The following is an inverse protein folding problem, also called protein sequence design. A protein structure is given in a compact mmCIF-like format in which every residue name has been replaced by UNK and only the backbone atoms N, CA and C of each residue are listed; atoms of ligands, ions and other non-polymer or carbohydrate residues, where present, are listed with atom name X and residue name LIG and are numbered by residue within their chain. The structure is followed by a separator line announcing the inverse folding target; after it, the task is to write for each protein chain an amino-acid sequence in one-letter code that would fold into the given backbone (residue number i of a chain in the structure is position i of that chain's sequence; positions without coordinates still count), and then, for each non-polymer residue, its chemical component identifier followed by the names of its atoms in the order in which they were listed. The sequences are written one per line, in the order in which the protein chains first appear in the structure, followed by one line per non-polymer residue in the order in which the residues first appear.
data_IF_727311165995
#
_entry.id   IF_727311165995
#
_cell.length_a   1.000
_cell.length_b   1.000
_cell.length_c   1.000
_cell.angle_alpha   90.00
_cell.angle_beta   90.00
_cell.angle_gamma   90.00
#
_symmetry.space_group_name_H-M   'P 1'
#
loop_
_entity.id
_entity.type
_entity.pdbx_description
1 polymer ?
#
# COMPACT_ATOMS: atom_id res chain seq x y z
N UNK A 1 9.11 11.68 -15.14
CA UNK A 1 8.26 12.57 -13.37
C UNK A 1 9.09 13.91 -13.16
N UNK A 2 8.39 14.41 -14.40
CA UNK A 2 9.40 16.04 -14.71
C UNK A 2 8.67 17.39 -14.03
N UNK A 3 7.89 17.08 -13.83
CA UNK A 3 6.38 18.23 -13.99
C UNK A 3 6.09 18.53 -12.36
N UNK A 4 6.31 17.84 -11.44
CA UNK A 4 5.90 18.39 -10.04
C UNK A 4 6.93 18.75 -9.50
N UNK A 5 6.85 20.49 -8.98
CA UNK A 5 7.42 21.35 -7.93
C UNK A 5 7.47 20.46 -6.56
N UNK A 6 8.95 20.45 -5.90
CA UNK A 6 8.84 19.94 -4.73
C UNK A 6 9.15 21.25 -3.51
N UNK A 7 8.39 20.90 -2.34
CA UNK A 7 8.52 22.05 -1.71
C UNK A 7 10.08 22.79 -1.31
N UNK A 8 10.39 23.67 -1.34
CA UNK A 8 11.74 24.57 -1.28
C UNK A 8 12.31 24.11 0.53
N UNK A 9 13.32 24.37 0.46
CA UNK A 9 13.43 24.21 2.10
C UNK A 9 13.95 22.93 2.66
N UNK A 10 13.45 21.80 2.03
CA UNK A 10 13.27 20.37 3.02
C UNK A 10 14.74 19.29 2.02
N UNK A 11 15.23 18.93 2.46
CA UNK A 11 16.42 18.13 2.00
C UNK A 11 15.76 16.85 2.09
N UNK A 12 15.01 16.04 3.22
CA UNK A 12 15.07 14.45 3.27
C UNK A 12 13.20 14.79 3.23
N UNK A 13 12.58 14.62 1.88
CA UNK A 13 11.38 14.00 1.73
C UNK A 13 11.11 12.63 1.46
N UNK A 14 9.91 12.37 2.25
CA UNK A 14 9.76 11.21 2.02
C UNK A 14 8.26 11.26 0.63
N UNK A 15 8.12 9.91 -0.09
CA UNK A 15 6.96 10.09 -0.64
C UNK A 15 6.38 8.55 -0.06
N UNK A 16 4.83 8.54 0.61
CA UNK A 16 3.90 7.36 0.73
C UNK A 16 3.05 7.05 0.16
N UNK A 17 2.92 6.22 0.21
CA UNK A 17 1.67 5.32 -0.86
C UNK A 17 0.98 3.94 -0.39
N UNK A 18 -0.63 3.45 -0.29
CA UNK A 18 -0.80 2.34 0.30
C UNK A 18 -1.36 1.39 -1.00
N UNK A 19 -1.43 0.09 -0.69
CA UNK A 19 -1.98 -1.06 -1.50
C UNK A 19 -2.92 -1.84 -0.59
N UNK A 20 -3.58 -2.17 -1.17
CA UNK A 20 -4.70 -3.10 -0.53
C UNK A 20 -5.79 -2.52 0.20
N UNK A 21 -6.43 -1.07 -0.34
CA UNK A 21 -7.53 -0.61 0.08
C UNK A 21 -8.85 -1.78 -0.17
N UNK A 22 -8.96 -2.15 -1.89
CA UNK A 22 -10.17 -2.51 -2.17
C UNK A 22 -10.22 -4.24 -1.55
N UNK A 23 -9.08 -4.70 -1.71
CA UNK A 23 -9.39 -6.48 -1.32
C UNK A 23 -10.53 -6.41 0.28
N UNK A 24 -11.32 -7.73 -0.47
CA UNK A 24 -12.07 -8.13 0.99
C UNK A 24 -11.10 -9.15 2.34
N UNK A 25 -10.04 -9.22 2.20
CA UNK A 25 -9.15 -9.84 2.77
C UNK A 25 -7.49 -8.99 2.90
N UNK A 26 -7.25 -9.43 3.99
CA UNK A 26 -6.19 -9.41 4.71
C UNK A 26 -5.47 -7.47 5.25
N UNK A 27 -4.49 -6.60 5.30
CA UNK A 27 -4.29 -6.02 5.64
C UNK A 27 -4.22 -4.72 4.78
N UNK A 28 -4.42 -3.49 4.89
CA UNK A 28 -4.22 -2.17 3.97
C UNK A 28 -2.22 -2.82 4.05
N UNK A 29 -1.52 -2.11 3.20
CA UNK A 29 -0.28 -1.99 3.73
C UNK A 29 0.51 -0.87 2.52
N UNK A 30 0.67 0.36 3.45
CA UNK A 30 1.60 1.75 2.66
C UNK A 30 2.90 1.67 3.12
N UNK A 31 3.48 2.18 2.25
CA UNK A 31 4.97 2.10 2.34
C UNK A 31 5.51 3.23 2.38
N UNK A 32 6.51 4.24 2.70
CA UNK A 32 7.14 5.31 3.08
C UNK A 32 8.88 4.88 2.42
N UNK A 33 9.49 6.14 1.39
CA UNK A 33 10.75 6.02 0.93
C UNK A 33 10.75 7.12 0.98
N UNK A 34 12.20 7.66 1.46
CA UNK A 34 13.31 8.60 1.49
C UNK A 34 14.36 8.25 -0.02
N UNK A 35 14.56 8.70 -0.84
CA UNK A 35 15.22 8.33 -2.04
C UNK A 35 16.43 9.03 -1.98
N UNK A 36 17.67 8.81 -2.10
CA UNK A 36 19.01 9.39 -2.26
C UNK A 36 19.08 10.04 -3.66
N UNK A 37 19.53 11.28 -3.87
CA UNK A 37 19.70 11.66 -4.87
C UNK A 37 21.13 11.58 -5.38
N UNK A 38 22.13 10.95 -4.62
CA UNK A 38 23.87 10.11 -5.43
C UNK A 38 23.06 9.21 -5.80
N UNK A 39 22.34 8.33 -5.85
CA UNK A 39 22.03 7.02 -6.50
C UNK A 39 20.53 6.96 -6.64
N UNK A 40 20.42 7.28 -7.52
CA UNK A 40 19.23 7.53 -8.59
C UNK A 40 18.73 6.41 -9.38
N UNK A 41 17.38 6.01 -9.05
CA UNK A 41 16.88 4.84 -9.48
C UNK A 41 15.94 5.26 -11.03
N UNK A 42 16.38 4.22 -12.13
CA UNK A 42 15.66 4.45 -13.63
C UNK A 42 14.42 3.55 -13.74
N UNK A 43 13.40 4.34 -14.09
CA UNK A 43 12.02 3.68 -14.28
C UNK A 43 11.27 3.20 -13.62
N UNK A 44 11.31 4.11 -12.40
CA UNK A 44 10.53 4.42 -11.39
C UNK A 44 8.87 4.92 -12.07
N UNK A 45 7.82 4.17 -12.14
CA UNK A 45 6.41 4.95 -12.30
C UNK A 45 4.99 4.45 -11.83
N UNK A 46 3.96 4.47 -11.91
CA UNK A 46 2.83 4.26 -11.46
C UNK A 46 3.38 2.12 -11.70
N UNK A 47 3.14 1.57 -10.21
CA UNK A 47 3.10 0.36 -10.04
C UNK A 47 2.33 -0.48 -10.95
N UNK A 48 0.95 0.05 -10.79
CA UNK A 48 0.25 -0.85 -11.95
C UNK A 48 0.58 -0.89 -13.50
N UNK A 49 1.21 0.06 -13.64
CA UNK A 49 1.87 -0.13 -15.40
C UNK A 49 3.24 -0.97 -15.60
N UNK A 50 3.85 -1.31 -14.56
CA UNK A 50 4.84 -2.08 -14.50
C UNK A 50 4.44 -3.56 -14.69
N UNK A 51 4.95 -4.89 -14.88
CA UNK A 51 5.27 -5.61 -15.57
C UNK A 51 5.64 -6.30 -13.59
N UNK A 52 5.03 -7.58 -13.11
CA UNK A 52 5.81 -8.23 -11.90
C UNK A 52 7.07 -8.16 -12.42
N UNK A 53 7.65 -8.95 -12.84
CA UNK A 53 9.11 -8.67 -13.31
C UNK A 53 9.65 -7.81 -12.66
N UNK A 54 9.53 -6.50 -13.45
CA UNK A 54 9.91 -5.04 -13.33
C UNK A 54 9.64 -4.50 -11.94
N UNK A 55 8.20 -5.02 -11.45
CA UNK A 55 8.23 -3.80 -10.01
C UNK A 55 8.75 -4.98 -8.81
N UNK A 56 9.38 -6.58 -9.14
CA UNK A 56 10.28 -6.94 -8.65
C UNK A 56 11.54 -6.81 -8.32
N UNK A 57 12.11 -6.01 -9.22
CA UNK A 57 13.75 -5.85 -9.96
C UNK A 57 13.62 -4.42 -9.22
N UNK A 58 12.80 -3.51 -9.47
CA UNK A 58 12.87 -2.23 -9.01
C UNK A 58 12.47 -1.60 -7.45
N UNK A 59 11.79 -3.14 -6.65
CA UNK A 59 11.49 -2.76 -5.13
C UNK A 59 12.93 -3.56 -4.51
N UNK A 60 13.67 -4.46 -5.64
CA UNK A 60 15.04 -4.82 -4.87
C UNK A 60 15.72 -3.51 -4.88
N UNK A 61 15.92 -2.88 -5.83
CA UNK A 61 16.94 -1.80 -5.98
C UNK A 61 16.60 -0.34 -5.29
N UNK A 62 14.93 -0.33 -5.02
CA UNK A 62 14.74 0.69 -4.25
C UNK A 62 15.01 0.29 -2.85
N UNK A 63 15.21 -0.68 -2.19
CA UNK A 63 15.62 -1.30 -0.76
C UNK A 63 17.11 -1.10 -0.96
N UNK A 64 18.00 -0.97 -1.89
CA UNK A 64 19.15 -1.10 -2.00
C UNK A 64 19.83 0.06 -1.91
N UNK A 65 19.02 1.05 -3.05
CA UNK A 65 19.72 2.51 -2.88
C UNK A 65 18.85 3.79 -1.90
N UNK A 66 17.52 3.45 -1.31
CA UNK A 66 17.34 4.28 -0.59
C UNK A 66 17.66 4.89 0.33
N UNK A 67 17.76 5.83 1.01
CA UNK A 67 18.34 6.30 2.28
C UNK A 67 17.52 5.90 3.23
N UNK A 68 16.19 5.68 3.18
CA UNK A 68 15.18 4.90 4.33
C UNK A 68 14.42 4.29 3.35
N UNK A 69 13.58 3.06 3.82
CA UNK A 69 12.24 2.87 3.78
C UNK A 69 11.59 2.06 4.44
N UNK A 70 10.26 1.71 4.46
CA UNK A 70 9.94 1.23 5.77
C UNK A 70 8.43 1.19 5.19
N UNK A 71 8.06 0.37 5.63
CA UNK A 71 6.37 -0.70 5.57
C UNK A 71 5.46 -0.16 6.94
N UNK A 72 3.67 -0.10 6.65
CA UNK A 72 3.10 0.03 7.76
C UNK A 72 2.05 -0.97 7.44
N UNK A 73 1.15 -0.94 8.66
CA UNK A 73 -0.23 -2.31 8.56
C UNK A 73 -0.99 -1.54 8.93
N UNK A 74 -2.35 -1.80 8.57
CA UNK A 74 -3.64 -1.94 9.46
C UNK A 74 -4.00 -3.28 9.16
N UNK A 75 -4.23 -4.03 9.97
CA UNK A 75 -4.94 -5.33 10.39
C UNK A 75 -6.65 -5.10 9.87
N UNK A 76 -6.82 -6.44 9.67
CA UNK A 76 -8.73 -6.65 9.36
C UNK A 76 -9.46 -5.89 10.26
N UNK A 77 -9.05 -6.76 12.13
CA UNK A 77 -9.73 -5.91 12.60
C UNK A 77 -9.60 -4.56 12.51
N UNK A 78 -8.64 -3.78 12.76
CA UNK A 78 -8.50 -2.37 12.41
C UNK A 78 -9.48 -1.54 11.49
N UNK A 79 -9.46 -2.49 10.47
CA UNK A 79 -10.18 -1.94 9.16
C UNK A 79 -11.23 -1.63 9.83
N UNK A 80 -11.69 -3.21 10.39
CA UNK A 80 -13.58 -2.68 10.48
C UNK A 80 -13.97 -2.41 11.76
N UNK A 81 -12.74 -1.93 12.49
CA UNK A 81 -13.35 -0.95 13.53
C UNK A 81 -13.25 0.21 13.17
N UNK A 82 -12.13 1.02 11.94
CA UNK A 82 -11.98 2.19 11.82
C UNK A 82 -12.18 2.95 10.61
N UNK A 83 -12.94 1.79 9.82
CA UNK A 83 -13.50 2.12 8.22
C UNK A 83 -11.54 1.69 7.23
N UNK A 84 -11.75 1.99 6.10
CA UNK A 84 -10.93 1.54 5.07
C UNK A 84 -10.18 3.35 5.01
N UNK A 85 -10.95 3.91 5.19
CA UNK A 85 -10.15 5.50 5.07
C UNK A 85 -9.45 5.67 6.50
N UNK A 86 -9.64 5.81 7.29
CA UNK A 86 -9.05 5.66 8.54
C UNK A 86 -7.84 4.96 9.05
N UNK A 87 -8.27 3.18 8.47
CA UNK A 87 -7.20 2.66 8.71
C UNK A 87 -5.98 2.37 7.78
N UNK A 88 -6.03 3.39 7.03
CA UNK A 88 -5.27 3.47 5.32
C UNK A 88 -4.40 4.77 6.10
N UNK A 89 -4.94 5.36 6.49
CA UNK A 89 -4.33 6.49 7.50
C UNK A 89 -3.96 6.62 8.62
N UNK A 90 -3.92 5.40 9.43
CA UNK A 90 -2.97 5.26 10.50
C UNK A 90 -2.07 4.49 10.01
N UNK A 91 -2.26 3.32 9.13
CA UNK A 91 -0.98 2.85 8.38
C UNK A 91 -0.06 3.37 7.68
N UNK A 92 -0.63 5.01 7.35
CA UNK A 92 0.39 5.81 6.95
C UNK A 92 1.35 6.11 7.03
N UNK A 93 0.32 6.69 8.75
CA UNK A 93 1.35 7.47 10.22
C UNK A 93 2.51 6.47 10.31
N UNK A 94 2.19 4.95 10.57
CA UNK A 94 2.98 4.21 10.92
C UNK A 94 4.00 3.79 9.68
N UNK A 95 3.90 3.69 8.86
CA UNK A 95 5.07 3.66 7.87
C UNK A 95 5.98 5.02 8.12
N UNK A 96 5.93 6.16 8.12
CA UNK A 96 6.49 7.16 8.16
C UNK A 96 7.36 7.26 9.54
N UNK A 97 6.58 7.07 10.34
CA UNK A 97 7.49 6.72 11.58
C UNK A 97 8.10 5.22 11.86
N UNK A 98 8.06 4.79 11.46
CA UNK A 98 8.88 3.47 11.34
C UNK A 98 10.43 3.83 10.22
N UNK A 99 10.18 4.75 9.62
CA UNK A 99 11.81 4.84 8.61
C UNK A 99 12.70 5.28 10.08
N UNK A 100 14.10 4.85 9.76
CA UNK A 100 15.33 4.91 10.60
C UNK A 100 15.60 6.69 10.40
N UNK A 101 15.68 6.96 9.27
CA UNK A 101 15.62 8.64 9.15
C UNK A 101 14.18 8.97 9.07
N UNK A 102 14.02 10.15 9.84
CA UNK A 102 12.65 11.12 10.12
C UNK A 102 12.77 11.95 8.35
N UNK A 103 11.72 12.29 7.54
CA UNK A 103 12.00 13.02 6.52
C UNK A 103 11.51 14.48 7.12
N UNK A 104 11.42 15.44 6.46
CA UNK A 104 11.46 16.79 6.78
C UNK A 104 10.02 17.24 6.18
N UNK A 105 9.69 16.60 5.37
CA UNK A 105 8.79 16.90 4.57
C UNK A 105 7.97 15.48 4.13
N UNK A 106 6.52 15.40 4.20
CA UNK A 106 6.07 13.69 3.04
C UNK A 106 5.42 14.13 2.63
N UNK A 107 5.46 13.48 1.29
CA UNK A 107 4.10 13.82 0.01
C UNK A 107 3.65 12.17 -0.20
N UNK A 108 2.47 12.10 0.04
CA UNK A 108 1.18 11.58 0.17
C UNK A 108 0.70 11.42 -1.39
N UNK A 109 0.27 9.97 -1.70
CA UNK A 109 -0.19 9.92 -2.76
C UNK A 109 -1.90 10.00 -2.21
N UNK A 110 -2.54 10.42 -3.20
CA UNK A 110 -4.20 10.91 -3.12
C UNK A 110 -4.73 12.26 -2.94
N UNK A 111 -5.52 12.68 -2.18
CA UNK A 111 -6.26 14.09 -1.88
C UNK A 111 -6.60 14.41 -0.35
N UNK A 112 -5.84 13.55 0.50
CA UNK A 112 -5.76 13.69 1.87
C UNK A 112 -4.14 13.34 2.84
N UNK A 113 -4.12 14.33 3.99
CA UNK A 113 -3.02 13.91 4.82
C UNK A 113 -3.32 13.20 5.64
N UNK A 114 -2.78 11.85 6.11
CA UNK A 114 -3.13 11.57 7.76
C UNK A 114 -2.84 12.44 8.75
N UNK A 115 -3.55 12.33 9.77
CA UNK A 115 -4.13 13.62 10.74
C UNK A 115 -2.93 13.88 11.31
N UNK A 116 -2.50 12.65 12.19
CA UNK A 116 -1.31 12.41 12.95
C UNK A 116 0.10 11.82 12.29
N UNK A 117 0.62 12.69 11.26
CA UNK A 117 2.10 12.47 10.81
C UNK A 117 2.97 13.72 11.67
N UNK A 118 2.30 14.79 12.45
CA UNK A 118 3.22 15.32 13.05
C UNK A 118 4.57 16.12 12.36
N UNK A 119 4.31 16.19 10.75
CA UNK A 119 5.33 16.55 10.11
C UNK A 119 5.22 17.31 8.66
N UNK A 120 5.47 18.35 8.19
CA UNK A 120 4.85 19.13 6.95
C UNK A 120 4.20 17.99 5.81
N UNK A 121 3.22 17.90 5.38
CA UNK A 121 3.20 17.06 4.47
C UNK A 121 2.33 18.02 3.14
N UNK A 122 2.21 16.65 2.04
CA UNK A 122 1.23 17.62 0.91
C UNK A 122 0.74 16.00 0.24
N UNK A 123 -0.75 16.08 -0.19
CA UNK A 123 -1.22 15.28 -1.24
C UNK A 123 -1.05 15.72 -1.90
N UNK A 124 -0.57 14.54 -2.85
CA UNK A 124 -0.66 14.63 -4.47
C UNK A 124 -1.46 13.83 -4.95
N UNK A 125 -2.40 14.17 -5.86
CA UNK A 125 -3.24 13.31 -6.62
C UNK A 125 -2.44 12.45 -8.08
N UNK A 126 -2.12 11.29 -7.81
CA UNK A 126 -1.70 10.14 -8.69
C UNK A 126 -0.02 10.60 -8.55
N UNK A 127 0.02 10.76 -7.44
CA UNK A 127 1.52 10.91 -6.93
C UNK A 127 2.21 10.18 -7.45
N UNK A 128 1.64 8.81 -7.45
CA UNK A 128 2.65 7.87 -7.67
C UNK A 128 3.01 7.77 -9.55
N UNK A 129 2.95 8.27 -10.24
CA UNK A 129 3.28 8.90 -11.42
C UNK A 129 3.86 10.08 -11.55
N UNK A 130 3.79 11.11 -10.45
CA UNK A 130 4.69 12.30 -10.82
C UNK A 130 5.55 12.23 -9.99
N UNK A 131 5.73 11.83 -8.88
CA UNK A 131 6.74 11.76 -7.63
C UNK A 131 7.50 11.02 -7.37
N UNK A 132 8.82 10.92 -7.53
CA UNK A 132 9.17 9.42 -7.23
C UNK A 132 9.36 8.83 -5.99
N UNK A 133 9.18 9.63 -4.89
CA UNK A 133 9.65 8.85 -3.42
C UNK A 133 8.31 8.13 -3.89
N UNK A 134 6.91 8.34 -4.16
CA UNK A 134 6.33 8.00 -4.27
C UNK A 134 5.77 7.08 -5.18
N UNK A 135 6.13 7.05 -6.17
CA UNK A 135 6.20 5.47 -7.35
C UNK A 135 7.08 4.50 -6.35
N UNK A 136 8.13 4.87 -5.76
CA UNK A 136 9.15 3.74 -5.09
C UNK A 136 7.70 3.24 -3.98
N UNK A 137 7.56 4.24 -3.10
CA UNK A 137 6.88 3.66 -1.96
C UNK A 137 5.81 2.46 -2.58
N UNK A 138 4.72 3.08 -3.38
CA UNK A 138 4.13 2.39 -4.38
C UNK A 138 4.32 0.71 -4.96
N UNK A 139 5.90 0.99 -5.17
CA UNK A 139 6.11 -0.16 -6.02
C UNK A 139 6.36 -1.40 -4.46
N UNK A 140 7.36 -0.96 -3.13
CA UNK A 140 7.76 -1.35 -2.26
C UNK A 140 5.70 -1.86 -1.87
N UNK A 141 4.99 -1.33 -1.82
CA UNK A 141 3.57 -1.75 -0.91
C UNK A 141 2.84 -2.77 -1.98
N UNK A 142 3.12 -2.78 -3.23
CA UNK A 142 2.39 -3.60 -4.15
C UNK A 142 3.33 -5.01 -4.13
N UNK A 143 4.34 -5.22 -4.37
CA UNK A 143 5.33 -6.41 -4.09
C UNK A 143 4.80 -6.94 -2.78
N UNK A 144 5.11 -6.63 -1.33
CA UNK A 144 4.67 -6.58 -0.45
C UNK A 144 2.91 -7.34 -0.63
N UNK A 145 2.49 -6.49 -0.98
CA UNK A 145 0.66 -7.25 -0.59
C UNK A 145 0.56 -8.24 -1.11
N UNK A 146 1.30 -8.24 -2.87
CA UNK A 146 1.26 -9.97 -3.91
C UNK A 146 1.83 -10.75 -3.14
N UNK A 147 2.89 -10.73 -2.67
CA UNK A 147 3.51 -11.64 -1.87
C UNK A 147 2.96 -12.29 -0.68
N UNK A 148 2.11 -11.05 0.42
CA UNK A 148 1.14 -11.53 1.45
C UNK A 148 0.52 -12.50 1.03
N UNK A 149 -0.44 -12.26 -0.15
CA UNK A 149 -1.69 -12.98 -1.13
C UNK A 149 -0.88 -14.24 -1.61
N UNK A 150 0.28 -14.53 -1.98
CA UNK A 150 0.60 -15.44 -2.40
C UNK A 150 0.66 -16.68 -1.07
N UNK A 151 1.51 -15.84 -0.15
CA UNK A 151 1.54 -16.76 1.31
C UNK A 151 0.08 -17.14 1.66
N UNK A 152 -1.04 -16.54 1.71
CA UNK A 152 -2.08 -17.00 1.55
C UNK A 152 -2.85 -18.07 1.12
N UNK A 153 -2.31 -18.05 -0.43
CA UNK A 153 -2.76 -18.85 -1.50
C UNK A 153 -2.01 -20.71 -0.74
N UNK A 154 -0.74 -20.34 -0.60
CA UNK A 154 -0.25 -21.40 0.25
C UNK A 154 -0.44 -22.67 1.04
N UNK A 155 -1.49 -21.45 1.87
CA UNK A 155 -2.09 -21.49 3.61
C UNK A 155 -3.71 -22.45 2.75
N UNK A 156 -4.41 -21.57 1.58
CA UNK A 156 -5.52 -21.72 1.39
C UNK A 156 -5.81 -21.47 0.08
N UNK A 157 -5.11 -22.84 -0.81
CA UNK A 157 -5.07 -22.82 -2.49
C UNK A 157 -6.52 -22.73 -3.34
N UNK A 158 -7.90 -23.22 -2.36
CA UNK A 158 -8.89 -23.56 -2.90
C UNK A 158 -9.58 -21.72 -3.08
N UNK A 159 -9.09 -20.88 -2.26
CA UNK A 159 -9.71 -19.41 -2.63
C UNK A 159 -8.84 -18.91 -3.60
N UNK A 160 -8.23 -19.47 -4.47
CA UNK A 160 -6.77 -18.88 -5.44
C UNK A 160 -6.73 -17.38 -5.13
N UNK A 161 -6.08 -17.12 -4.11
CA UNK A 161 -5.57 -15.87 -3.72
C UNK A 161 -4.04 -15.67 -4.16
N UNK A 162 -3.58 -16.26 -5.24
CA UNK A 162 -2.70 -15.84 -5.97
C UNK A 162 -2.94 -15.18 -7.15
N UNK A 163 -4.31 -15.51 -7.64
CA UNK A 163 -5.31 -15.08 -8.62
C UNK A 163 -5.71 -13.69 -8.38
N UNK A 164 -6.63 -13.44 -7.70
CA UNK A 164 -7.23 -12.56 -7.87
C UNK A 164 -6.44 -11.16 -6.39
N UNK A 165 -5.95 -11.57 -5.62
CA UNK A 165 -5.12 -10.83 -5.03
C UNK A 165 -5.95 -10.70 -3.75
N UNK A 166 -7.12 -10.57 -3.34
CA UNK A 166 -8.05 -10.85 -2.47
C UNK A 166 -8.85 -9.46 -2.96
N UNK A 167 -8.95 -9.42 -4.64
CA UNK A 167 -9.89 -8.17 -4.68
C UNK A 167 -11.27 -8.47 -5.35
N UNK A 168 -12.42 -7.96 -5.30
CA UNK A 168 -13.39 -8.34 -5.21
C UNK A 168 -14.25 -9.11 -6.53
N UNK A 169 -13.52 -10.02 -7.45
CA UNK A 169 -13.44 -10.69 -8.62
C UNK A 169 -14.82 -11.30 -8.92
N UNK A 170 -15.29 -11.88 -9.93
CA UNK A 170 -16.19 -13.10 -9.87
C UNK A 170 -15.80 -14.22 -9.31
N UNK A 171 -14.66 -14.69 -9.57
CA UNK A 171 -14.08 -15.74 -9.15
C UNK A 171 -13.63 -15.67 -7.73
N UNK A 172 -13.18 -14.63 -7.01
CA UNK A 172 -13.19 -14.46 -5.44
C UNK A 172 -14.26 -14.60 -4.61
N UNK A 173 -15.63 -13.52 -5.27
CA UNK A 173 -17.01 -13.23 -4.55
C UNK A 173 -17.27 -15.39 -5.13
N UNK A 174 -17.28 -15.84 -5.90
CA UNK A 174 -17.75 -17.73 -5.88
C UNK A 174 -17.04 -18.16 -5.03
N UNK A 175 -16.00 -18.25 -4.73
CA UNK A 175 -15.20 -18.67 -3.66
C UNK A 175 -15.76 -18.18 -2.15
N UNK A 176 -15.58 -17.10 -2.02
CA UNK A 176 -16.11 -16.41 -1.14
C UNK A 176 -17.39 -17.27 -0.25
N UNK A 177 -18.64 -17.21 -1.32
CA UNK A 177 -19.68 -17.87 -1.01
C UNK A 177 -19.86 -19.71 -0.75
N UNK A 178 -18.97 -20.01 -1.53
CA UNK A 178 -18.96 -21.66 -1.38
C UNK A 178 -18.15 -21.81 -0.11
N UNK A 179 -16.78 -21.22 0.13
CA UNK A 179 -16.15 -21.77 1.48
C UNK A 179 -16.36 -20.64 2.56
N UNK A 180 -16.70 -19.54 2.65
CA UNK A 180 -16.97 -19.10 4.23
C UNK A 180 -15.78 -18.37 3.80
N UNK A 181 -15.47 -16.90 5.41
CA UNK A 181 -14.95 -15.96 5.36
C UNK A 181 -13.95 -17.13 6.46
N UNK A 182 -12.31 -16.36 6.18
CA UNK A 182 -11.63 -16.64 6.87
C UNK A 182 -11.05 -15.99 7.54
N UNK A 183 -10.57 -15.69 8.95
CA UNK A 183 -10.44 -14.92 10.05
C UNK A 183 -9.47 -13.74 9.46
N UNK A 184 -8.65 -13.51 8.37
CA UNK A 184 -8.27 -12.94 7.55
C UNK A 184 -8.97 -11.53 6.80
N UNK A 185 -10.31 -12.18 6.66
CA UNK A 185 -11.38 -11.41 5.88
C UNK A 185 -11.74 -10.08 6.82
N UNK A 186 -12.32 -9.28 5.98
CA UNK A 186 -12.59 -7.94 6.57
C UNK A 186 -14.07 -8.15 6.71
N UNK A 187 -14.28 -8.40 7.99
CA UNK A 187 -16.14 -8.37 8.62
C UNK A 187 -16.90 -7.28 7.69
N UNK A 188 -16.73 -6.05 7.97
CA UNK A 188 -17.45 -4.78 7.69
C UNK A 188 -17.23 -4.39 6.14
N UNK A 189 -16.88 -5.52 5.35
CA UNK A 189 -17.13 -5.16 3.72
C UNK A 189 -18.06 -5.99 3.09
N UNK A 190 -19.02 -5.46 2.33
CA UNK A 190 -20.63 -6.25 2.13
C UNK A 190 -20.25 -7.38 1.91
N UNK A 191 -19.77 -7.62 0.82
CA UNK A 191 -19.39 -8.91 0.24
C UNK A 191 -19.08 -10.03 1.26
N UNK A 192 -18.26 -9.76 2.29
CA UNK A 192 -17.98 -10.68 3.41
C UNK A 192 -19.07 -10.49 4.66
N UNK A 193 -19.68 -9.32 5.11
CA UNK A 193 -21.19 -9.90 5.51
C UNK A 193 -21.89 -10.53 5.14
N UNK A 194 -22.36 -10.35 3.74
CA UNK A 194 -22.99 -11.32 2.88
C UNK A 194 -22.82 -12.35 3.12
N UNK A 195 -21.65 -13.31 2.87
CA UNK A 195 -21.27 -14.53 3.37
C UNK A 195 -21.39 -14.98 5.01
N UNK A 196 -21.66 -13.72 5.67
CA UNK A 196 -21.39 -14.52 7.28
C UNK A 196 -23.11 -14.26 7.78
N UNK A 197 -24.23 -13.81 6.61
CA UNK A 197 -25.51 -13.72 7.02
C UNK A 197 -25.95 -12.47 7.67
N UNK A 198 -24.81 -11.49 7.68
CA UNK A 198 -25.24 -10.73 8.23
C UNK A 198 -25.91 -9.47 7.30
N UNK A 199 -26.80 -9.39 7.34
CA UNK A 199 -27.76 -8.05 6.78
C UNK A 199 -27.33 -7.06 7.03
N UNK A 200 -27.57 -5.34 6.25
CA UNK A 200 -27.47 -4.18 6.68
C UNK A 200 -29.06 -3.88 7.16
#
# INVERSE_FOLDING_TARGET
MTDFVYPEGYQLVAGVDEVGRGPLVGSVVPAAVILDPNKPIAGLADSKKLSEKKRLALAAEIKEKALAWAMGRAEPAEIDELNILHASMLAMERAVKALKIQPHFVLVDGNRIPPNLGLPAQAVVKGDSLVAEISAASILAKVARDQEMEELDKKHPEYAFAQHKGYPTKLHLEKLAELGPLPEYRRSFSPVKKALGIEE
#
